data_IF_928701944766
#
_entry.id   IF_928701944766
#
_cell.length_a   1.000
_cell.length_b   1.000
_cell.length_c   1.000
_cell.angle_alpha   90.00
_cell.angle_beta   90.00
_cell.angle_gamma   90.00
#
_symmetry.space_group_name_H-M   'P 1'
#
loop_
_entity.id
_entity.type
_entity.pdbx_description
1 polymer ?
#
# COMPACT_ATOMS: atom_id res chain seq x y z
N UNK A 1 12.70 13.79 2.94
CA UNK A 1 12.96 12.78 3.06
C UNK A 1 12.79 12.22 1.96
N UNK A 2 13.70 11.13 0.99
CA UNK A 2 13.72 10.61 -0.06
C UNK A 2 12.14 9.60 0.10
N UNK A 3 11.32 8.99 -1.09
CA UNK A 3 10.27 7.98 -0.36
C UNK A 3 10.56 6.91 -0.25
N UNK A 4 11.58 6.30 -0.94
CA UNK A 4 12.62 5.00 -0.37
C UNK A 4 13.09 5.14 1.22
N UNK A 5 13.20 6.20 1.20
CA UNK A 5 13.96 6.03 2.55
C UNK A 5 12.97 6.29 3.84
N UNK A 6 12.17 6.74 3.23
CA UNK A 6 10.41 6.63 4.33
C UNK A 6 9.88 5.33 4.55
N UNK A 7 9.57 4.67 3.22
CA UNK A 7 9.16 2.89 3.23
C UNK A 7 10.46 2.07 3.70
N UNK A 8 11.49 2.29 4.42
CA UNK A 8 12.72 2.02 4.62
C UNK A 8 12.57 2.14 6.21
N UNK A 9 11.67 3.46 6.44
CA UNK A 9 11.85 3.35 8.21
C UNK A 9 10.68 3.05 8.60
N UNK A 10 9.47 3.17 7.77
CA UNK A 10 8.38 2.19 8.26
C UNK A 10 8.61 0.80 8.34
N UNK A 11 9.26 -0.06 7.28
CA UNK A 11 9.84 -1.07 7.50
C UNK A 11 10.18 -1.69 8.68
N UNK A 12 11.37 -0.92 9.02
CA UNK A 12 12.42 -1.42 9.87
C UNK A 12 11.95 -0.79 11.26
N UNK A 13 12.07 0.16 11.53
CA UNK A 13 11.66 1.75 12.58
C UNK A 13 12.97 2.07 12.56
N UNK A 14 14.07 1.96 11.68
CA UNK A 14 14.89 2.97 11.45
C UNK A 14 15.65 3.55 10.62
N UNK A 15 16.17 5.02 10.77
CA UNK A 15 16.66 5.90 9.52
C UNK A 15 17.39 4.86 8.64
N UNK A 16 17.27 5.44 7.80
CA UNK A 16 17.79 5.16 6.01
C UNK A 16 19.72 5.78 6.56
N UNK A 17 20.68 4.64 6.97
CA UNK A 17 21.90 4.59 6.20
C UNK A 17 22.36 4.10 5.80
N UNK A 18 23.58 4.17 4.64
CA UNK A 18 24.13 3.39 4.10
C UNK A 18 25.15 2.78 4.81
N UNK A 19 24.90 1.24 5.25
CA UNK A 19 25.90 0.86 6.33
C UNK A 19 25.36 -0.68 5.83
N UNK A 20 26.33 -1.93 6.21
CA UNK A 20 26.23 -3.24 5.77
C UNK A 20 24.64 -3.45 6.59
N UNK A 21 24.29 -3.23 7.44
CA UNK A 21 22.89 -3.80 7.55
C UNK A 21 21.95 -3.44 6.91
N UNK A 22 22.00 -2.29 6.56
CA UNK A 22 20.99 -1.82 5.26
C UNK A 22 21.07 -2.37 3.73
N UNK A 23 22.50 -2.90 3.65
CA UNK A 23 22.24 -3.52 2.32
C UNK A 23 21.75 -4.78 2.80
N UNK A 24 21.67 -5.71 3.76
CA UNK A 24 21.44 -6.83 4.49
C UNK A 24 20.31 -7.00 4.75
N UNK A 25 19.46 -5.64 5.11
CA UNK A 25 17.77 -5.44 5.08
C UNK A 25 17.22 -5.39 3.64
N UNK A 26 17.98 -4.89 2.91
CA UNK A 26 17.84 -5.00 1.40
C UNK A 26 17.37 -6.65 0.71
N UNK A 27 19.18 -6.71 1.03
CA UNK A 27 18.95 -8.18 0.31
C UNK A 27 18.02 -9.44 1.01
N UNK A 28 17.55 -9.68 1.90
CA UNK A 28 17.09 -10.24 3.08
C UNK A 28 15.75 -10.23 3.23
N UNK A 29 15.41 -8.95 3.01
CA UNK A 29 13.88 -8.83 3.31
C UNK A 29 12.97 -8.20 1.57
N UNK A 30 12.25 -9.08 1.19
CA UNK A 30 11.89 -8.83 -0.40
C UNK A 30 10.83 -7.92 -0.92
N UNK A 31 10.20 -7.77 0.31
CA UNK A 31 9.22 -6.28 0.34
C UNK A 31 10.34 -4.86 0.43
N UNK A 32 11.66 -4.79 1.12
CA UNK A 32 12.31 -3.28 0.72
C UNK A 32 13.02 -3.60 -0.50
N UNK A 33 13.41 -4.65 -0.73
CA UNK A 33 13.77 -5.10 -2.16
C UNK A 33 13.03 -4.53 -3.24
N UNK A 34 11.53 -5.44 -3.26
CA UNK A 34 10.28 -4.79 -4.43
C UNK A 34 10.01 -3.24 -4.29
N UNK A 35 9.98 -2.76 -2.86
CA UNK A 35 9.67 -0.76 -3.04
C UNK A 35 10.65 -0.40 -3.63
N UNK A 36 12.39 -0.79 -3.23
CA UNK A 36 13.78 -0.51 -3.58
C UNK A 36 13.23 -0.33 -5.03
N UNK A 37 13.18 -1.26 -5.89
CA UNK A 37 13.02 -1.56 -7.34
C UNK A 37 11.78 -0.60 -7.80
N UNK A 38 10.75 -0.76 -7.17
CA UNK A 38 9.11 0.05 -7.54
C UNK A 38 9.81 1.60 -7.63
N UNK A 39 10.10 1.95 -6.69
CA UNK A 39 10.71 3.59 -6.51
C UNK A 39 11.45 3.69 -7.45
N UNK A 40 12.65 3.06 -7.99
CA UNK A 40 13.61 3.16 -8.94
C UNK A 40 12.94 3.49 -10.07
N UNK A 41 11.92 2.56 -10.83
CA UNK A 41 11.01 2.22 -11.87
C UNK A 41 10.61 3.80 -12.16
N UNK A 42 10.07 4.35 -11.09
CA UNK A 42 8.93 5.13 -10.73
C UNK A 42 10.30 6.46 -11.47
N UNK A 43 11.04 6.68 -10.84
CA UNK A 43 11.80 7.98 -11.18
C UNK A 43 12.81 7.48 -12.66
N UNK A 44 12.50 6.39 -13.58
CA UNK A 44 12.52 6.65 -14.82
C UNK A 44 13.87 5.54 -14.74
N UNK A 45 14.19 4.56 -13.84
CA UNK A 45 15.31 3.86 -13.96
C UNK A 45 15.31 2.12 -14.85
N UNK A 46 15.09 2.65 -16.24
CA UNK A 46 14.72 1.72 -16.71
C UNK A 46 14.93 0.14 -16.94
N UNK A 47 16.02 0.28 -16.36
CA UNK A 47 16.76 -1.36 -16.32
C UNK A 47 16.14 -1.59 -15.42
N UNK A 48 15.78 -1.73 -14.28
CA UNK A 48 15.11 -2.37 -13.37
C UNK A 48 14.08 -3.28 -13.45
N UNK A 49 13.30 -3.04 -14.73
CA UNK A 49 11.99 -3.15 -15.38
C UNK A 49 12.11 -4.63 -15.19
N UNK A 50 13.43 -5.25 -15.68
CA UNK A 50 13.29 -6.81 -15.64
C UNK A 50 13.02 -7.70 -14.27
N UNK A 51 13.84 -6.77 -13.25
CA UNK A 51 13.37 -7.33 -11.83
C UNK A 51 11.95 -6.94 -11.61
N UNK A 52 11.49 -6.00 -11.42
CA UNK A 52 10.48 -5.84 -11.31
C UNK A 52 8.93 -6.75 -11.85
N UNK A 53 9.54 -7.55 -13.25
CA UNK A 53 8.31 -7.94 -13.60
C UNK A 53 9.01 -9.55 -12.83
N UNK A 54 9.98 -9.50 -12.73
CA UNK A 54 10.42 -10.90 -11.83
C UNK A 54 9.77 -10.68 -10.76
N UNK A 55 9.19 -9.86 -9.58
CA UNK A 55 8.73 -10.30 -8.68
C UNK A 55 7.02 -10.25 -8.53
N UNK A 56 6.85 -9.50 -9.98
CA UNK A 56 5.41 -9.54 -10.33
C UNK A 56 5.12 -11.03 -10.30
N UNK A 57 6.22 -11.43 -11.39
CA UNK A 57 5.62 -13.00 -12.02
C UNK A 57 5.74 -13.97 -10.13
N UNK A 58 6.89 -13.92 -10.19
CA UNK A 58 7.34 -14.78 -8.63
C UNK A 58 6.18 -14.35 -7.52
N UNK A 59 6.07 -13.27 -7.11
CA UNK A 59 5.14 -12.81 -5.83
C UNK A 59 3.93 -12.12 -5.79
N UNK A 60 3.64 -12.24 -7.33
CA UNK A 60 2.30 -11.45 -7.51
C UNK A 60 1.84 -10.10 -7.02
N UNK A 61 3.30 -9.19 -7.38
CA UNK A 61 3.39 -7.91 -6.79
C UNK A 61 3.06 -7.37 -7.96
N UNK A 62 1.27 -7.24 -8.11
CA UNK A 62 1.41 -6.32 -9.19
C UNK A 62 1.16 -5.03 -9.16
N UNK A 63 1.81 -4.34 -8.51
CA UNK A 63 1.57 -2.45 -8.23
C UNK A 63 1.93 -1.87 -9.35
N UNK A 64 1.21 -1.36 -9.79
CA UNK A 64 1.10 -0.51 -11.17
C UNK A 64 2.42 0.80 -10.82
N UNK A 65 3.73 1.00 -11.86
CA UNK A 65 3.90 1.90 -11.68
C UNK A 65 3.18 3.25 -11.79
N UNK A 66 2.07 2.89 -12.15
CA UNK A 66 1.90 4.54 -12.92
C UNK A 66 0.75 4.55 -11.82
N UNK A 67 0.54 4.04 -10.61
CA UNK A 67 0.13 4.34 -9.26
C UNK A 67 0.52 5.31 -8.37
N UNK A 68 -0.01 6.26 -7.88
CA UNK A 68 0.37 7.50 -7.31
C UNK A 68 0.53 7.12 -5.41
N UNK A 69 1.99 6.70 -5.09
CA UNK A 69 1.95 6.09 -3.78
C UNK A 69 2.76 7.28 -3.18
N UNK A 70 2.08 7.30 -1.73
CA UNK A 70 2.88 8.31 -1.17
C UNK A 70 4.02 8.15 0.34
N UNK A 71 4.56 8.83 0.61
CA UNK A 71 6.06 8.06 1.55
C UNK A 71 5.19 7.35 2.80
N UNK A 72 6.59 6.56 3.19
CA UNK A 72 5.87 5.37 4.13
C UNK A 72 4.93 4.47 4.07
N UNK A 73 5.21 3.96 2.72
CA UNK A 73 4.10 3.25 2.20
C UNK A 73 4.64 1.75 2.68
N UNK A 74 4.15 1.22 3.31
CA UNK A 74 4.53 -0.64 3.86
C UNK A 74 3.98 -1.51 3.40
N UNK A 75 4.70 -2.68 3.26
CA UNK A 75 3.94 -3.70 2.50
C UNK A 75 4.03 -5.36 3.54
N UNK A 76 3.14 -5.51 4.15
CA UNK A 76 3.08 -6.51 4.84
C UNK A 76 3.15 -8.16 4.45
N UNK A 77 3.42 -8.75 4.48
CA UNK A 77 3.41 -10.29 3.53
C UNK A 77 3.58 -10.25 1.86
N UNK A 78 4.40 -9.56 1.45
CA UNK A 78 4.00 -9.29 0.46
C UNK A 78 3.78 -9.92 -0.84
N UNK A 79 2.90 -10.80 -0.86
CA UNK A 79 2.24 -11.13 -2.12
C UNK A 79 0.92 -11.34 -2.03
N UNK A 80 0.85 -11.64 -3.80
CA UNK A 80 -0.53 -11.42 -4.24
C UNK A 80 -1.26 -9.92 -3.68
N UNK A 81 -0.39 -9.01 -4.49
CA UNK A 81 -0.60 -7.53 -4.02
C UNK A 81 -0.74 -7.07 -5.37
N UNK A 82 -2.06 -6.66 -5.95
CA UNK A 82 -2.83 -5.58 -6.54
C UNK A 82 -3.36 -4.47 -6.51
N UNK A 83 -2.43 -3.51 -6.87
CA UNK A 83 -2.77 -1.98 -7.21
C UNK A 83 -2.82 -1.85 -8.39
N UNK A 84 -4.21 -0.98 -9.01
CA UNK A 84 -4.23 -0.75 -10.47
C UNK A 84 -3.43 0.01 -10.84
N UNK A 85 -3.23 0.99 -12.20
CA UNK A 85 -3.27 1.92 -12.32
C UNK A 85 -3.83 3.23 -12.19
N UNK A 86 -3.30 4.26 -11.96
CA UNK A 86 -3.91 5.63 -11.66
C UNK A 86 -4.65 5.75 -10.51
N UNK A 87 -4.77 4.75 -9.37
CA UNK A 87 -5.06 4.34 -7.79
C UNK A 87 -4.03 5.66 -7.08
N UNK A 88 -4.33 6.36 -6.59
CA UNK A 88 -4.12 7.27 -5.44
C UNK A 88 -3.85 6.90 -3.66
N UNK A 89 -2.11 6.58 -3.63
CA UNK A 89 -2.44 6.59 -2.25
C UNK A 89 -1.89 7.24 -1.22
N UNK A 90 -2.46 8.02 0.34
CA UNK A 90 -1.62 9.19 0.94
C UNK A 90 -0.39 8.26 1.48
N UNK A 91 0.40 9.24 2.61
CA UNK A 91 1.47 8.84 3.44
C UNK A 91 0.81 7.62 4.04
N UNK A 92 1.86 7.06 4.56
CA UNK A 92 1.63 6.02 6.00
C UNK A 92 0.67 4.89 5.86
N UNK A 93 0.09 4.55 4.73
CA UNK A 93 -0.39 3.16 4.60
C UNK A 93 0.08 2.02 4.37
N UNK A 94 -0.59 1.23 5.17
CA UNK A 94 -0.14 -0.29 5.35
C UNK A 94 -0.80 -1.19 4.07
N UNK A 95 -0.25 -2.04 3.43
CA UNK A 95 -1.00 -3.08 2.90
C UNK A 95 -0.76 -4.40 2.82
N UNK A 96 -1.35 -5.42 2.83
CA UNK A 96 -0.88 -6.52 3.30
C UNK A 96 -1.27 -8.10 2.47
N UNK A 97 -0.76 -8.82 2.51
CA UNK A 97 -0.87 -9.61 1.23
C UNK A 97 -2.29 -10.07 1.13
N UNK A 98 -2.81 -10.23 -0.44
CA UNK A 98 -3.77 -10.51 -0.84
C UNK A 98 -4.52 -9.34 -1.54
N UNK A 99 -4.04 -8.25 -1.04
CA UNK A 99 -4.98 -7.16 -1.31
C UNK A 99 -5.07 -6.50 -2.56
N UNK A 100 -6.53 -6.10 -3.00
CA UNK A 100 -6.97 -5.89 -4.34
C UNK A 100 -6.96 -4.31 -3.98
N UNK A 101 -6.66 -3.37 -4.37
CA UNK A 101 -6.84 -2.04 -5.13
C UNK A 101 -7.35 -1.87 -6.51
N UNK A 102 -8.25 -1.82 -6.75
CA UNK A 102 -8.13 -2.15 -8.32
C UNK A 102 -9.62 -1.15 -9.17
N UNK A 103 -9.74 -1.13 -10.28
CA UNK A 103 -10.36 -0.26 -10.89
C UNK A 103 -11.81 -1.50 -11.05
N UNK A 104 -13.32 -0.36 -11.06
CA UNK A 104 -14.42 -1.00 -11.72
C UNK A 104 -14.56 -0.40 -13.02
N UNK A 105 -14.79 -0.86 -13.89
CA UNK A 105 -15.12 -1.13 -15.12
C UNK A 105 -16.48 -0.33 -15.73
N UNK A 106 -17.20 -0.06 -15.11
CA UNK A 106 -18.78 0.47 -15.26
C UNK A 106 -19.96 0.75 -14.44
N UNK A 107 -20.66 1.70 -14.39
CA UNK A 107 -21.82 2.24 -13.95
C UNK A 107 -21.41 3.18 -13.31
N UNK A 108 -21.99 3.77 -11.78
CA UNK A 108 -21.89 4.61 -11.31
C UNK A 108 -20.04 4.88 -10.85
N UNK A 109 -19.71 3.63 -10.55
CA UNK A 109 -18.30 3.86 -9.58
C UNK A 109 -17.08 3.82 -10.85
N UNK A 110 -17.58 3.75 -12.03
CA UNK A 110 -16.52 3.58 -13.15
C UNK A 110 -15.23 4.51 -12.20
N UNK A 111 -14.11 3.30 -12.65
CA UNK A 111 -12.58 4.24 -12.11
C UNK A 111 -11.76 3.71 -10.88
N UNK A 112 -10.98 3.97 -10.45
CA UNK A 112 -10.42 3.78 -9.29
C UNK A 112 -10.40 4.13 -7.97
N UNK A 113 -10.11 4.05 -6.81
CA UNK A 113 -9.82 4.61 -5.79
C UNK A 113 -8.42 5.18 -5.57
N UNK A 114 -9.04 6.68 -4.20
CA UNK A 114 -8.04 7.56 -3.47
C UNK A 114 -8.04 7.00 -1.81
N UNK A 115 -7.27 6.70 -1.77
CA UNK A 115 -6.77 6.43 -0.39
C UNK A 115 -5.96 7.20 0.30
N UNK A 116 -6.73 7.63 1.61
CA UNK A 116 -6.23 8.81 2.65
C UNK A 116 -5.09 8.63 3.37
N UNK A 117 -4.31 9.04 4.29
CA UNK A 117 -3.25 9.12 4.91
C UNK A 117 -3.62 7.91 6.19
N UNK A 118 -2.41 7.18 7.02
CA UNK A 118 -2.48 6.54 7.55
C UNK A 118 -3.52 5.21 7.95
N UNK A 119 -4.15 4.74 6.41
CA UNK A 119 -4.69 4.02 6.58
C UNK A 119 -4.08 2.35 6.55
N UNK A 120 -5.14 1.33 6.79
CA UNK A 120 -4.36 0.10 7.01
C UNK A 120 -5.40 -0.74 6.26
N UNK A 121 -4.76 -1.66 5.34
CA UNK A 121 -5.75 -2.35 4.64
C UNK A 121 -5.05 -3.78 5.10
N UNK A 122 -6.07 -4.55 5.70
CA UNK A 122 -5.67 -6.47 6.46
C UNK A 122 -5.87 -6.93 4.79
N UNK A 123 -5.57 -8.43 5.45
CA UNK A 123 -5.24 -9.43 4.32
C UNK A 123 -6.56 -9.53 3.35
N UNK A 124 -5.96 -9.77 2.47
CA UNK A 124 -7.08 -10.52 1.26
C UNK A 124 -8.59 -9.09 1.37
N UNK A 125 -8.49 -8.04 1.70
CA UNK A 125 -9.50 -7.11 1.59
C UNK A 125 -9.20 -6.31 -0.06
N UNK A 126 -10.39 -6.15 -0.78
CA UNK A 126 -10.38 -5.87 -1.90
C UNK A 126 -11.24 -4.57 -1.56
N UNK A 127 -10.63 -3.12 -2.63
CA UNK A 127 -11.17 -2.16 -2.63
C UNK A 127 -11.34 -1.74 -3.83
N UNK A 128 -12.42 -1.30 -4.53
CA UNK A 128 -12.70 -1.22 -5.97
C UNK A 128 -13.82 -0.13 -6.58
N UNK A 129 -13.05 0.78 -7.15
CA UNK A 129 -14.48 1.98 -8.25
C UNK A 129 -13.60 3.05 -7.72
N UNK A 130 -14.06 4.49 -8.44
CA UNK A 130 -13.96 5.55 -8.35
C UNK A 130 -14.80 5.72 -6.67
N UNK A 131 -14.06 5.73 -5.81
CA UNK A 131 -13.94 5.77 -3.94
C UNK A 131 -13.20 6.55 -3.54
N UNK A 132 -13.56 7.29 -1.96
CA UNK A 132 -12.34 7.97 -1.24
C UNK A 132 -12.87 7.12 0.10
N UNK A 133 -11.42 6.42 0.43
CA UNK A 133 -11.09 6.06 1.86
C UNK A 133 -10.20 7.24 2.28
N UNK A 134 -11.24 7.88 3.89
CA UNK A 134 -10.47 8.31 4.40
C UNK A 134 -8.97 8.19 5.32
N UNK A 135 -8.86 9.46 5.97
CA UNK A 135 -7.77 9.41 6.97
C UNK A 135 -7.66 8.52 8.46
N UNK A 136 -6.69 7.76 8.38
CA UNK A 136 -6.99 6.86 9.98
C UNK A 136 -8.21 5.89 9.96
N UNK A 137 -8.01 5.22 8.46
CA UNK A 137 -9.23 4.35 8.33
C UNK A 137 -8.34 2.77 8.78
N UNK A 138 -9.05 1.59 9.06
CA UNK A 138 -8.85 0.41 9.21
C UNK A 138 -9.64 -0.59 8.54
N UNK A 139 -9.20 -1.29 7.20
CA UNK A 139 -9.69 -2.08 6.65
C UNK A 139 -9.57 -3.24 7.33
N UNK A 140 -10.78 -4.47 8.14
CA UNK A 140 -10.17 -5.78 7.99
C UNK A 140 -9.91 -6.38 7.00
N UNK A 141 -9.42 -7.40 7.39
CA UNK A 141 -8.85 -8.87 6.89
C UNK A 141 -10.53 -9.17 5.99
N UNK A 142 -10.70 -9.88 4.65
CA UNK A 142 -11.47 -10.06 3.60
C UNK A 142 -12.34 -9.57 3.64
N UNK A 143 -12.51 -7.79 4.19
CA UNK A 143 -13.37 -6.55 3.62
C UNK A 143 -13.67 -6.62 2.37
N UNK A 144 -15.18 -6.12 1.35
CA UNK A 144 -15.24 -5.88 0.21
C UNK A 144 -16.06 -3.94 0.09
N UNK A 145 -14.78 -2.99 0.31
CA UNK A 145 -15.20 -1.92 0.21
C UNK A 145 -15.32 -1.25 -1.69
N UNK A 146 -16.42 -0.73 -1.71
CA UNK A 146 -16.76 -0.37 -2.80
C UNK A 146 -17.92 0.36 -2.48
N UNK A 147 -17.61 1.53 -1.60
CA UNK A 147 -18.27 2.98 -1.22
C UNK A 147 -17.47 4.16 -0.56
N UNK A 148 -17.90 5.16 -0.42
CA UNK A 148 -16.72 5.88 0.12
C UNK A 148 -16.84 5.79 1.49
N UNK A 149 -15.44 5.84 2.38
CA UNK A 149 -15.35 5.28 3.56
C UNK A 149 -14.84 6.93 4.44
N UNK A 150 -15.73 7.65 5.39
CA UNK A 150 -14.94 8.68 6.17
C UNK A 150 -13.80 8.41 6.67
N UNK A 151 -13.13 9.37 7.28
CA UNK A 151 -11.99 9.42 8.00
C UNK A 151 -12.53 9.11 9.84
N UNK A 152 -11.26 8.57 10.46
CA UNK A 152 -11.31 7.73 12.04
C UNK A 152 -12.45 6.58 11.80
N UNK A 153 -12.61 5.52 10.99
CA UNK A 153 -13.36 4.45 10.45
C UNK A 153 -12.66 3.33 10.63
N UNK A 154 -13.20 1.98 11.29
CA UNK A 154 -13.13 0.68 10.67
C UNK A 154 -14.21 -0.16 9.88
N UNK A 155 -13.61 -0.37 8.93
CA UNK A 155 -14.60 -1.19 7.74
C UNK A 155 -14.47 -2.63 7.95
N UNK A 156 -15.27 -3.54 8.03
CA UNK A 156 -15.25 -4.56 8.55
C UNK A 156 -16.21 -5.73 7.30
N UNK A 157 -16.21 -6.65 6.94
CA UNK A 157 -16.74 -7.73 6.51
C UNK A 157 -17.01 -7.69 4.80
N UNK A 158 -17.97 -8.53 4.18
CA UNK A 158 -18.54 -8.57 3.03
C UNK A 158 -19.84 -8.94 2.70
N UNK A 159 -20.75 -8.22 2.70
CA UNK A 159 -21.14 -6.75 2.92
C UNK A 159 -20.15 -6.21 3.98
N UNK A 160 -19.70 -4.76 3.58
CA UNK A 160 -18.31 -4.38 4.55
C UNK A 160 -19.86 -3.11 5.35
N UNK A 161 -19.45 -2.93 6.29
CA UNK A 161 -19.81 -1.78 7.68
C UNK A 161 -19.15 -1.02 8.13
N UNK A 162 -19.07 -0.01 8.33
CA UNK A 162 -18.72 1.17 8.55
C UNK A 162 -18.50 1.68 9.83
N UNK A 163 -17.79 1.41 11.00
CA UNK A 163 -17.58 1.59 12.43
C UNK A 163 -16.79 2.44 13.04
N UNK A 164 -17.58 4.39 13.02
CA UNK A 164 -16.88 5.30 13.50
C UNK A 164 -15.77 5.09 14.32
N UNK A 165 -14.54 5.10 13.94
CA UNK A 165 -13.98 4.91 15.60
C UNK A 165 -12.21 6.17 15.29
N UNK A 166 -12.24 6.92 15.94
CA UNK A 166 -10.97 7.48 16.39
C UNK A 166 -9.60 7.02 16.94
N UNK A 167 -8.68 7.44 16.13
CA UNK A 167 -7.35 6.25 16.21
C UNK A 167 -7.81 4.79 15.60
N UNK A 168 -8.55 4.66 14.36
CA UNK A 168 -8.78 3.32 14.06
C UNK A 168 -7.47 2.78 13.84
N UNK A 169 -6.14 3.18 13.25
CA UNK A 169 -5.06 2.39 13.10
C UNK A 169 -4.24 2.55 14.01
N UNK A 170 -4.44 3.17 15.58
CA UNK A 170 -3.36 2.89 16.42
C UNK A 170 -2.76 1.62 16.68
N UNK A 171 -1.59 1.75 16.58
CA UNK A 171 -1.16 0.19 17.36
C UNK A 171 -0.85 -0.81 15.55
N UNK A 172 -1.59 -0.31 14.75
CA UNK A 172 -1.42 -0.92 13.52
C UNK A 172 -0.78 -0.41 12.26
N UNK A 173 -0.27 1.15 12.41
CA UNK A 173 0.08 1.93 11.30
C UNK A 173 1.08 2.77 12.07
N UNK A 174 2.63 2.25 12.28
CA UNK A 174 3.42 2.38 13.44
C UNK A 174 4.94 3.27 12.50
N UNK A 175 6.02 3.43 13.19
CA UNK A 175 6.71 4.44 12.55
C UNK A 175 6.34 5.28 11.24
N UNK A 176 5.24 6.50 12.04
CA UNK A 176 4.96 7.82 11.01
C UNK A 176 6.10 8.17 10.71
N UNK A 177 5.81 8.66 9.46
CA UNK A 177 6.60 9.53 8.63
C UNK A 177 5.84 11.01 8.20
N UNK A 178 6.49 12.45 8.49
CA UNK A 178 5.90 13.69 7.76
C UNK A 178 5.33 13.64 6.43
#
# INVERSE_FOLDING_TARGET
MNEFYSDYYRMTGKNFNISIQMVKNILFHHNLRFMCIWRMLKKGFGIVKIFYYHYNRKYGLEISPQANIGKGFYIGHPYNITIAEGVTIGKNVNVHKGVTIGRENRGKRLGVPIIGDKVFIGINATIIGNIRIGNDVMIAPNSFVNFDVPDHSIVIGNPAKVIKKVDATIGYVNYLVD
#
